data_IF_201985472780
#
_entry.id   IF_201985472780
#
_cell.length_a   1.000
_cell.length_b   1.000
_cell.length_c   1.000
_cell.angle_alpha   90.00
_cell.angle_beta   90.00
_cell.angle_gamma   90.00
#
_symmetry.space_group_name_H-M   'P 1'
#
loop_
_entity.id
_entity.type
_entity.pdbx_description
1 polymer ?
#
# COMPACT_ATOMS: atom_id res chain seq x y z
N UNK A 1 6.24 2.00 22.67
CA UNK A 1 7.83 1.80 22.21
C UNK A 1 7.83 2.00 20.67
N UNK A 2 7.81 3.40 20.13
CA UNK A 2 7.23 4.00 18.66
C UNK A 2 8.65 3.62 17.95
N UNK A 3 8.08 2.91 16.80
CA UNK A 3 8.85 2.10 15.84
C UNK A 3 8.33 3.48 14.64
N UNK A 4 9.82 3.77 14.09
CA UNK A 4 9.54 4.32 12.67
C UNK A 4 9.71 3.64 11.23
N UNK A 5 8.87 3.26 10.66
CA UNK A 5 8.90 1.96 9.53
C UNK A 5 9.24 3.05 8.43
N UNK A 6 9.95 2.74 7.38
CA UNK A 6 10.49 3.28 5.90
C UNK A 6 10.47 2.35 4.72
N UNK A 7 9.11 3.12 3.63
CA UNK A 7 9.05 2.42 2.59
C UNK A 7 9.30 3.72 1.12
N UNK A 8 10.47 3.16 0.40
CA UNK A 8 10.39 4.11 -0.40
C UNK A 8 10.31 3.46 -1.49
N UNK A 9 10.84 4.02 -3.01
CA UNK A 9 11.10 3.91 -4.55
C UNK A 9 12.80 4.33 -4.40
N UNK A 10 13.49 4.90 -3.35
CA UNK A 10 14.61 5.34 -3.30
C UNK A 10 15.73 4.44 -3.84
N UNK A 11 15.94 3.21 -3.51
CA UNK A 11 17.22 2.07 -3.74
C UNK A 11 18.00 2.59 -2.88
N UNK A 12 18.96 1.28 -2.70
CA UNK A 12 19.93 1.34 -1.66
C UNK A 12 21.34 2.03 -2.29
N UNK A 13 21.38 1.94 -3.27
CA UNK A 13 22.29 2.84 -4.01
C UNK A 13 22.67 3.79 -3.94
N UNK A 14 21.91 4.39 -4.15
CA UNK A 14 22.00 6.28 -3.72
C UNK A 14 21.70 6.74 -2.27
N UNK A 15 22.10 8.06 -1.70
CA UNK A 15 22.09 8.05 -0.44
C UNK A 15 20.52 8.63 0.46
N UNK A 16 19.59 8.59 -0.59
CA UNK A 16 18.99 9.27 -0.30
C UNK A 16 18.03 8.58 1.32
N UNK A 17 18.15 7.03 1.27
CA UNK A 17 17.41 6.73 3.07
C UNK A 17 18.44 6.56 3.93
N UNK A 18 19.81 6.68 3.47
CA UNK A 18 20.51 7.17 4.70
C UNK A 18 20.67 8.74 5.30
N UNK A 19 20.21 9.35 3.99
CA UNK A 19 20.05 11.14 4.74
C UNK A 19 18.53 11.05 5.43
N UNK A 20 17.45 10.45 5.33
CA UNK A 20 16.49 10.63 5.89
C UNK A 20 16.65 10.04 7.38
N UNK A 21 17.59 9.03 7.93
CA UNK A 21 17.47 8.41 8.64
C UNK A 21 18.46 8.78 9.92
N UNK A 22 19.65 9.68 8.94
CA UNK A 22 20.19 10.45 10.00
C UNK A 22 19.58 11.97 10.42
N UNK A 23 19.00 12.61 9.54
CA UNK A 23 17.96 13.80 9.76
C UNK A 23 17.13 12.81 11.00
N UNK A 24 16.02 11.98 11.19
CA UNK A 24 15.63 11.56 12.20
C UNK A 24 16.45 11.65 13.39
N UNK A 25 17.62 10.52 13.21
CA UNK A 25 18.06 10.03 13.98
C UNK A 25 19.18 11.24 14.78
N UNK A 26 19.04 12.71 13.88
CA UNK A 26 20.07 14.15 14.74
C UNK A 26 18.67 14.61 15.71
N UNK A 27 17.07 14.12 15.42
CA UNK A 27 15.88 14.81 16.19
C UNK A 27 15.87 13.64 17.38
N UNK A 28 15.75 12.89 17.21
CA UNK A 28 15.60 11.03 18.50
C UNK A 28 16.36 10.59 18.18
N UNK A 29 17.73 10.87 18.72
CA UNK A 29 18.54 9.41 19.23
C UNK A 29 18.19 7.75 19.18
N UNK A 30 17.35 8.30 19.45
CA UNK A 30 16.75 6.57 20.79
C UNK A 30 15.50 6.43 19.33
N UNK A 31 15.70 6.32 18.31
CA UNK A 31 14.42 6.06 17.07
C UNK A 31 14.75 5.05 16.73
N UNK A 32 13.86 3.86 16.74
CA UNK A 32 13.81 2.49 16.73
C UNK A 32 13.08 2.60 15.07
N UNK A 33 14.12 2.68 13.87
CA UNK A 33 14.01 2.94 12.72
C UNK A 33 14.01 1.33 11.80
N UNK A 34 13.12 0.94 11.09
CA UNK A 34 12.96 -0.48 10.02
C UNK A 34 12.61 -0.08 8.89
N UNK A 35 13.15 -0.98 8.04
CA UNK A 35 13.11 -0.40 6.95
C UNK A 35 11.79 -1.86 6.69
N UNK A 36 10.94 -0.92 5.28
CA UNK A 36 9.92 -2.08 4.66
C UNK A 36 10.55 -2.59 3.35
N UNK A 37 11.21 -1.54 2.96
CA UNK A 37 11.75 -1.89 1.73
C UNK A 37 11.67 -0.71 0.85
N UNK A 38 13.13 -0.36 0.02
CA UNK A 38 13.40 0.99 -0.49
C UNK A 38 13.24 0.43 -2.25
N UNK A 39 13.42 -0.93 -2.44
CA UNK A 39 13.03 -1.57 -3.68
C UNK A 39 11.62 -1.64 -4.21
N UNK A 40 11.20 -0.89 -3.96
CA UNK A 40 9.32 -0.23 -5.13
C UNK A 40 10.14 0.15 -6.21
N UNK A 41 9.50 -0.50 -7.11
CA UNK A 41 10.01 0.34 -8.61
C UNK A 41 9.51 1.61 -8.33
N UNK A 42 10.60 2.17 -8.93
CA UNK A 42 10.09 3.63 -9.44
C UNK A 42 8.76 4.60 -9.74
N UNK A 43 8.26 5.20 -9.19
CA UNK A 43 7.25 5.45 -9.61
C UNK A 43 5.80 4.56 -9.17
N UNK A 44 5.90 3.93 -8.89
CA UNK A 44 5.11 2.34 -8.74
C UNK A 44 4.32 3.01 -7.53
N UNK A 45 3.04 3.99 -6.99
CA UNK A 45 2.38 4.33 -6.19
C UNK A 45 1.76 2.95 -5.94
N UNK A 46 0.90 2.59 -6.53
CA UNK A 46 0.31 1.35 -6.20
C UNK A 46 0.75 0.16 -6.05
N UNK A 47 1.88 -0.15 -6.28
CA UNK A 47 2.77 -1.02 -5.60
C UNK A 47 3.32 -0.95 -4.10
N UNK A 48 3.76 0.35 -4.07
CA UNK A 48 3.82 0.84 -2.69
C UNK A 48 2.85 1.10 -1.90
N UNK A 49 1.45 1.06 -2.21
CA UNK A 49 0.25 1.05 -0.96
C UNK A 49 -0.05 -0.24 -1.09
N UNK A 50 -0.21 -1.51 -2.26
CA UNK A 50 -0.43 -2.43 -1.58
C UNK A 50 0.97 -3.07 -0.48
N UNK A 51 2.06 -2.88 -0.54
CA UNK A 51 3.22 -3.27 0.32
C UNK A 51 3.25 -2.82 1.73
N UNK A 52 3.09 -1.96 1.80
CA UNK A 52 2.63 -0.83 3.18
C UNK A 52 1.09 -1.42 3.71
N UNK A 53 0.53 -1.40 3.11
CA UNK A 53 -0.99 -1.67 3.20
C UNK A 53 -0.59 -3.65 3.75
N UNK A 54 -0.56 -4.27 3.13
CA UNK A 54 0.50 -6.00 3.68
C UNK A 54 1.28 -5.96 4.91
N UNK A 55 1.95 -4.60 4.91
CA UNK A 55 3.43 -5.14 5.86
C UNK A 55 2.50 -4.23 7.22
N UNK A 56 2.04 -3.23 7.21
CA UNK A 56 1.42 -3.08 8.26
C UNK A 56 0.80 -3.13 9.79
N UNK A 57 0.00 -4.45 9.05
CA UNK A 57 -0.72 -5.59 9.91
C UNK A 57 0.17 -5.87 10.58
N UNK A 58 1.46 -6.52 10.55
CA UNK A 58 2.68 -7.17 11.29
C UNK A 58 3.21 -6.26 12.31
N UNK A 59 3.40 -4.78 11.99
CA UNK A 59 3.88 -4.38 13.04
C UNK A 59 2.66 -3.68 14.51
N UNK A 60 3.72 -3.12 15.61
CA UNK A 60 3.50 -2.83 17.31
C UNK A 60 2.45 -1.77 16.69
N UNK A 61 1.24 -1.63 17.64
CA UNK A 61 0.79 -0.59 17.77
C UNK A 61 1.67 0.85 17.73
N UNK A 62 1.15 2.19 17.27
CA UNK A 62 1.66 3.30 17.50
C UNK A 62 2.85 3.49 16.40
N UNK A 63 2.65 2.49 15.44
CA UNK A 63 3.93 2.72 14.57
C UNK A 63 3.94 3.84 13.25
N UNK A 64 4.81 4.33 13.20
CA UNK A 64 4.70 5.54 12.30
C UNK A 64 5.43 4.99 11.17
N UNK A 65 4.99 5.19 9.97
CA UNK A 65 5.00 4.85 8.76
C UNK A 65 5.46 5.96 8.01
N UNK A 66 6.61 6.30 7.68
CA UNK A 66 7.14 7.22 6.47
C UNK A 66 7.03 6.52 5.14
N UNK A 67 6.14 6.76 3.90
CA UNK A 67 6.26 6.16 2.87
C UNK A 67 6.46 7.29 1.79
N UNK A 68 7.29 6.61 0.88
CA UNK A 68 7.73 8.02 -0.35
C UNK A 68 8.17 7.36 -1.19
N UNK A 69 6.94 7.44 -2.56
CA UNK A 69 6.89 6.93 -3.60
C UNK A 69 6.53 8.25 -4.45
N UNK A 70 6.67 9.07 -4.64
CA UNK A 70 6.27 10.46 -4.90
C UNK A 70 6.68 11.08 -6.57
N UNK A 71 6.54 10.76 -7.46
CA UNK A 71 6.71 11.69 -8.29
C UNK A 71 6.08 12.62 -8.85
N UNK A 72 5.10 13.30 -8.11
CA UNK A 72 4.75 14.43 -7.93
C UNK A 72 5.67 15.77 -6.79
N UNK A 73 6.85 15.30 -6.40
CA UNK A 73 7.59 15.86 -5.43
C UNK A 73 7.77 17.14 -5.85
N UNK A 74 7.79 18.21 -5.28
CA UNK A 74 7.83 19.90 -5.35
C UNK A 74 6.95 20.56 -6.30
N UNK A 75 5.71 19.54 -6.38
CA UNK A 75 4.69 19.94 -7.20
C UNK A 75 3.36 20.46 -6.18
N UNK A 76 2.04 20.11 -6.69
CA UNK A 76 0.93 20.86 -6.21
C UNK A 76 0.31 19.78 -5.45
N UNK A 77 0.99 18.50 -4.97
CA UNK A 77 0.47 17.46 -4.42
C UNK A 77 0.61 17.59 -2.65
N UNK A 78 -0.14 17.80 -1.56
CA UNK A 78 -0.29 18.11 -0.27
C UNK A 78 0.64 16.93 0.36
N UNK A 79 1.40 17.12 1.44
CA UNK A 79 2.15 16.67 2.37
C UNK A 79 1.18 16.11 3.32
N UNK A 80 1.25 15.25 4.00
CA UNK A 80 0.06 14.48 4.52
C UNK A 80 0.71 13.47 5.67
N UNK A 81 -0.36 13.84 6.97
CA UNK A 81 -0.01 12.94 7.90
C UNK A 81 -1.20 12.54 8.49
N UNK A 82 -1.21 11.34 8.24
CA UNK A 82 -2.50 10.38 8.92
C UNK A 82 -2.65 9.48 9.97
N UNK A 83 -3.52 9.48 10.82
CA UNK A 83 -3.80 9.36 11.90
C UNK A 83 -4.72 8.35 12.12
N UNK A 84 -4.57 6.80 12.19
CA UNK A 84 -5.66 5.75 12.12
C UNK A 84 -5.69 5.23 13.45
N UNK A 85 -5.77 5.81 14.05
CA UNK A 85 -6.10 4.95 16.05
C UNK A 85 -4.82 4.41 16.38
N UNK A 86 -3.77 5.94 16.37
CA UNK A 86 -2.70 5.88 16.96
C UNK A 86 -1.88 5.08 15.98
N UNK A 87 -1.56 4.63 14.89
CA UNK A 87 -1.19 4.42 13.80
C UNK A 87 -0.93 5.28 12.93
N UNK A 88 0.52 6.16 12.67
CA UNK A 88 0.76 7.48 12.15
C UNK A 88 1.11 6.68 10.59
N UNK A 89 0.94 7.65 9.25
CA UNK A 89 1.18 7.42 8.10
C UNK A 89 1.40 9.19 7.56
N UNK A 90 2.81 8.97 6.89
CA UNK A 90 3.26 10.19 6.52
C UNK A 90 3.87 9.97 5.17
N UNK A 91 3.63 11.17 4.30
CA UNK A 91 3.82 10.65 3.25
C UNK A 91 3.44 12.00 2.15
N UNK A 92 4.01 11.23 0.20
CA UNK A 92 2.16 12.22 -0.34
C UNK A 92 1.01 12.19 -0.60
N UNK A 93 0.51 13.12 -0.66
CA UNK A 93 -1.28 12.63 -0.66
C UNK A 93 -1.57 12.66 -2.43
N UNK A 94 -0.66 11.24 -2.50
CA UNK A 94 -1.08 10.84 -4.14
C UNK A 94 -1.98 9.29 -4.20
N UNK A 95 -2.51 9.00 -3.24
CA UNK A 95 -3.15 7.63 -2.68
C UNK A 95 -2.33 6.41 -1.64
N UNK A 96 -0.52 6.65 -1.74
CA UNK A 96 0.08 5.81 -1.81
C UNK A 96 -0.24 5.41 -0.05
N UNK A 97 -0.64 6.06 1.26
CA UNK A 97 -0.82 6.12 2.25
C UNK A 97 -2.00 5.02 2.53
N UNK A 98 -3.25 5.28 1.80
CA UNK A 98 -4.74 5.54 1.98
C UNK A 98 -5.62 3.85 2.19
N UNK A 99 -4.68 3.42 1.07
CA UNK A 99 -5.34 1.79 1.91
C UNK A 99 -4.82 1.16 2.93
N UNK A 100 -3.59 1.50 3.55
CA UNK A 100 -3.02 1.21 4.69
C UNK A 100 -3.75 2.06 5.88
N UNK A 101 -3.17 2.49 5.92
CA UNK A 101 -4.22 4.16 6.98
C UNK A 101 -6.16 3.87 7.47
N UNK A 102 -6.29 2.99 6.30
CA UNK A 102 -8.40 2.83 6.30
C UNK A 102 -8.04 1.38 6.41
N UNK A 103 -7.52 0.62 6.51
CA UNK A 103 -7.24 -0.75 7.10
C UNK A 103 -7.49 -0.69 8.58
N UNK A 104 -6.14 0.76 9.07
CA UNK A 104 -6.09 0.77 10.34
C UNK A 104 -7.17 1.51 11.05
N UNK A 105 -7.66 2.42 10.17
CA UNK A 105 -9.04 3.14 10.94
C UNK A 105 -8.77 4.52 11.28
N UNK A 106 -8.83 5.15 9.95
CA UNK A 106 -8.19 6.92 10.29
C UNK A 106 -9.33 7.77 10.83
N UNK A 107 -8.63 8.51 11.58
CA UNK A 107 -9.25 8.92 12.72
C UNK A 107 -9.51 10.28 12.01
N UNK A 108 -7.64 10.96 11.64
CA UNK A 108 -7.32 12.63 11.56
C UNK A 108 -6.57 12.38 10.22
N UNK A 109 -6.76 13.24 9.37
CA UNK A 109 -5.86 13.53 8.43
C UNK A 109 -5.24 14.91 8.22
N UNK A 110 -4.29 15.17 8.51
CA UNK A 110 -3.44 16.91 8.53
C UNK A 110 -2.89 16.78 6.95
N UNK A 111 -2.74 18.19 6.54
CA UNK A 111 -1.93 18.41 5.56
C UNK A 111 -0.66 19.15 6.60
N UNK A 112 0.53 18.74 6.26
CA UNK A 112 1.89 19.12 6.90
C UNK A 112 1.58 21.09 6.18
N UNK A 113 1.59 21.35 6.80
CA UNK A 113 1.91 23.14 6.55
C UNK A 113 2.82 23.47 7.45
N UNK A 114 2.60 23.30 8.76
CA UNK A 114 3.32 23.94 9.83
C UNK A 114 5.30 23.60 9.57
N UNK A 115 5.64 24.17 8.93
CA UNK A 115 7.18 24.37 9.02
C UNK A 115 8.11 24.70 10.31
N UNK A 116 7.56 24.71 11.49
CA UNK A 116 8.35 24.53 12.42
C UNK A 116 9.13 23.18 12.95
N UNK A 117 8.28 21.92 12.49
CA UNK A 117 9.20 20.55 12.13
C UNK A 117 9.69 20.08 11.34
N UNK A 118 9.82 21.01 10.15
CA UNK A 118 10.36 20.68 9.10
C UNK A 118 12.01 21.12 8.65
N UNK A 119 12.88 20.66 8.37
CA UNK A 119 14.34 21.46 8.22
C UNK A 119 14.22 22.76 7.57
N UNK A 120 15.12 23.30 8.27
CA UNK A 120 15.10 24.87 7.28
C UNK A 120 15.18 25.22 6.30
N UNK A 121 15.82 24.43 5.56
CA UNK A 121 16.36 24.39 3.95
C UNK A 121 15.41 23.22 3.89
N UNK A 122 14.23 23.54 2.59
CA UNK A 122 13.43 22.80 2.22
C UNK A 122 13.63 22.45 0.92
N UNK A 123 14.88 20.80 0.00
CA UNK A 123 14.40 20.82 -1.34
C UNK A 123 13.22 20.65 -2.25
N UNK A 124 13.09 21.04 -3.16
CA UNK A 124 11.63 21.06 -3.94
C UNK A 124 11.50 19.65 -4.34
N UNK A 125 13.03 18.57 -4.18
CA UNK A 125 13.07 17.36 -4.88
C UNK A 125 13.24 16.25 -3.95
N UNK A 126 13.39 16.74 -2.63
CA UNK A 126 13.07 16.13 -1.35
C UNK A 126 12.60 16.17 0.14
N UNK A 127 11.10 16.11 0.03
CA UNK A 127 10.30 16.08 0.34
C UNK A 127 10.81 15.33 1.82
N UNK A 128 10.78 13.85 1.34
CA UNK A 128 11.20 12.49 2.21
C UNK A 128 12.31 12.73 3.35
N UNK A 129 13.55 13.41 3.02
CA UNK A 129 14.08 14.33 4.21
C UNK A 129 13.78 15.29 4.91
N UNK A 130 13.28 16.58 4.17
CA UNK A 130 13.14 17.76 4.40
C UNK A 130 12.12 17.84 5.30
N UNK A 131 10.78 16.95 5.18
CA UNK A 131 9.69 17.36 5.33
C UNK A 131 9.01 16.02 6.14
N UNK A 132 9.58 15.03 5.41
CA UNK A 132 8.68 13.85 6.56
C UNK A 132 9.48 12.98 7.62
N UNK A 133 10.54 13.05 6.92
CA UNK A 133 11.50 12.10 8.31
C UNK A 133 11.59 13.05 9.57
N UNK A 134 12.07 14.37 9.29
CA UNK A 134 11.81 15.01 11.15
C UNK A 134 10.20 15.11 11.24
N UNK A 135 9.23 15.41 10.85
CA UNK A 135 7.82 15.19 11.28
C UNK A 135 7.52 13.81 12.24
N UNK A 136 7.92 12.55 11.18
CA UNK A 136 8.53 11.47 11.74
C UNK A 136 9.04 11.51 13.32
N UNK A 137 9.96 11.62 13.24
CA UNK A 137 10.90 12.32 14.19
C UNK A 137 10.55 12.62 15.45
N UNK A 138 9.75 13.91 15.74
CA UNK A 138 9.08 14.39 15.95
C UNK A 138 7.86 13.75 17.12
N UNK A 139 7.17 13.20 15.75
CA UNK A 139 6.16 12.59 16.39
C UNK A 139 6.44 11.33 17.41
N UNK A 140 7.58 10.69 16.82
CA UNK A 140 7.80 9.55 17.71
C UNK A 140 8.61 10.23 19.36
N UNK A 141 8.99 11.24 19.47
CA UNK A 141 8.78 12.08 21.09
C UNK A 141 7.56 12.60 21.70
N UNK A 142 6.58 12.59 20.97
CA UNK A 142 5.45 12.62 21.79
C UNK A 142 4.54 13.90 21.05
N UNK A 143 5.04 15.06 20.30
CA UNK A 143 4.30 15.90 19.49
C UNK A 143 2.89 15.42 19.03
N UNK A 144 2.09 16.33 19.45
CA UNK A 144 0.92 16.04 19.02
C UNK A 144 0.67 16.17 17.41
N UNK A 145 -0.36 15.54 16.65
CA UNK A 145 -0.41 15.53 15.81
C UNK A 145 -0.94 16.67 15.02
N UNK A 146 -2.08 17.75 15.85
CA UNK A 146 -2.38 18.85 15.36
C UNK A 146 -1.26 20.22 15.21
N UNK A 147 0.12 19.42 15.77
CA UNK A 147 1.07 20.85 15.79
C UNK A 147 1.94 20.67 14.34
N UNK A 148 1.31 19.83 13.88
CA UNK A 148 2.57 19.80 12.24
C UNK A 148 1.46 20.42 11.28
N UNK A 149 0.63 20.49 11.07
CA UNK A 149 -0.33 20.98 10.22
C UNK A 149 -1.91 21.41 10.53
N UNK A 150 -2.62 21.33 9.31
CA UNK A 150 -4.64 21.50 9.42
C UNK A 150 -4.97 20.33 9.55
N UNK A 151 -6.18 20.21 9.95
CA UNK A 151 -7.39 19.29 9.65
C UNK A 151 -7.31 19.38 8.23
N UNK A 152 -7.78 18.04 7.46
CA UNK A 152 -8.09 18.44 6.07
C UNK A 152 -8.84 16.89 6.01
N UNK A 153 -10.40 17.27 5.23
CA UNK A 153 -11.24 15.79 4.59
C UNK A 153 -10.57 15.30 3.13
N UNK A 154 -10.33 16.58 2.81
CA UNK A 154 -10.33 16.19 0.55
C UNK A 154 -8.96 15.86 0.69
N UNK A 155 -8.39 14.65 0.39
CA UNK A 155 -7.03 13.95 0.22
C UNK A 155 -7.81 13.10 -1.50
N UNK A 156 -6.68 12.40 -1.83
CA UNK A 156 -6.79 11.87 -2.92
C UNK A 156 -7.23 10.17 -2.58
N UNK A 157 -8.00 9.70 -3.41
CA UNK A 157 -8.34 8.12 -2.85
C UNK A 157 -8.36 7.39 -4.08
N UNK A 158 -7.54 7.25 -4.61
CA UNK A 158 -7.41 6.13 -5.95
C UNK A 158 -8.28 5.49 -6.18
N UNK A 159 -8.59 4.77 -7.00
CA UNK A 159 -10.03 4.16 -7.32
C UNK A 159 -9.43 2.59 -7.09
N UNK A 160 -8.53 2.11 -6.76
CA UNK A 160 -7.77 0.96 -6.73
C UNK A 160 -7.44 0.34 -5.63
N UNK A 161 -7.66 1.64 -4.85
CA UNK A 161 -8.33 1.02 -3.24
C UNK A 161 -9.10 0.49 -2.71
N UNK A 162 -10.44 -0.12 -3.36
CA UNK A 162 -11.22 -0.76 -3.10
C UNK A 162 -11.82 -1.65 -4.46
N UNK A 163 -12.05 -2.63 -4.20
CA UNK A 163 -12.98 -3.62 -5.25
C UNK A 163 -14.62 -3.17 -5.26
N UNK A 164 -15.46 -2.99 -6.18
CA UNK A 164 -16.72 -2.58 -6.09
C UNK A 164 -17.33 -4.20 -5.80
N UNK A 165 -18.31 -4.14 -5.20
CA UNK A 165 -19.49 -5.32 -5.14
C UNK A 165 -20.58 -4.78 -5.89
N UNK A 166 -21.07 -5.13 -6.85
CA UNK A 166 -22.58 -4.77 -7.86
C UNK A 166 -23.13 -6.67 -8.42
N UNK A 167 -24.26 -6.14 -7.76
CA UNK A 167 -25.01 -7.65 -8.16
C UNK A 167 -25.13 -8.95 -7.81
N UNK A 168 -24.20 -9.31 -7.15
CA UNK A 168 -23.20 -10.16 -6.78
C UNK A 168 -21.53 -10.33 -7.37
N UNK A 169 -21.27 -9.62 -8.33
CA UNK A 169 -20.04 -9.33 -8.44
C UNK A 169 -18.88 -8.24 -8.40
N UNK A 170 -17.73 -8.81 -7.94
CA UNK A 170 -16.92 -8.12 -7.92
C UNK A 170 -16.37 -7.53 -9.09
N UNK A 171 -15.98 -6.10 -8.89
CA UNK A 171 -15.55 -5.32 -9.71
C UNK A 171 -14.00 -5.26 -9.11
N UNK A 172 -13.09 -5.20 -9.93
CA UNK A 172 -11.57 -5.25 -9.23
C UNK A 172 -10.53 -4.99 -10.21
N UNK A 173 -9.46 -4.21 -9.65
CA UNK A 173 -8.38 -4.37 -10.80
C UNK A 173 -7.58 -4.80 -10.08
N UNK A 174 -6.29 -5.32 -11.19
CA UNK A 174 -4.93 -5.66 -11.01
C UNK A 174 -3.99 -4.68 -9.97
N UNK A 175 -3.96 -5.06 -8.84
CA UNK A 175 -2.87 -4.43 -8.33
C UNK A 175 -1.12 -4.14 -8.18
N UNK A 176 -0.36 -5.49 -8.67
CA UNK A 176 0.66 -5.86 -8.77
C UNK A 176 0.54 -7.65 -9.40
N UNK A 177 1.78 -7.82 -9.96
CA UNK A 177 2.05 -8.92 -10.25
C UNK A 177 3.99 -9.54 -10.29
N UNK A 178 3.37 -10.44 -9.31
CA UNK A 178 4.95 -10.85 -8.61
C UNK A 178 5.18 -11.67 -9.80
N UNK A 179 7.02 -11.86 -9.04
CA UNK A 179 8.08 -12.17 -10.36
C UNK A 179 7.78 -13.70 -11.05
N UNK A 180 6.53 -14.39 -10.28
CA UNK A 180 6.17 -15.67 -10.70
C UNK A 180 4.71 -15.27 -11.67
N UNK A 181 4.58 -14.55 -11.79
CA UNK A 181 3.58 -14.32 -12.31
C UNK A 181 2.32 -14.19 -12.25
N UNK A 182 2.19 -14.09 -10.48
CA UNK A 182 0.92 -14.27 -10.21
C UNK A 182 0.23 -13.12 -10.12
N UNK A 183 -1.17 -12.78 -10.02
CA UNK A 183 -1.92 -11.67 -10.23
C UNK A 183 -2.76 -11.03 -9.07
N UNK A 184 -2.36 -9.96 -8.26
CA UNK A 184 -2.94 -9.68 -7.05
C UNK A 184 -3.58 -8.80 -7.46
N UNK A 185 -4.89 -8.95 -6.78
CA UNK A 185 -5.86 -8.31 -7.08
C UNK A 185 -6.35 -6.96 -5.76
N UNK A 186 -7.18 -6.30 -6.15
CA UNK A 186 -7.82 -4.84 -4.43
C UNK A 186 -8.97 -5.92 -3.95
N UNK A 187 -9.03 -7.68 -4.38
CA UNK A 187 -9.74 -8.30 -3.51
C UNK A 187 -9.69 -8.61 -2.30
N UNK A 188 -9.79 -7.59 -1.33
CA UNK A 188 -9.49 -7.98 0.00
C UNK A 188 -10.85 -9.93 0.42
N UNK A 189 -10.58 -10.54 1.51
CA UNK A 189 -11.19 -11.55 1.97
C UNK A 189 -12.64 -11.35 2.39
N UNK A 190 -12.76 -10.08 2.94
CA UNK A 190 -13.57 -9.07 3.55
C UNK A 190 -14.94 -9.39 2.27
N UNK A 191 -14.81 -8.58 0.78
CA UNK A 191 -14.95 -8.98 -0.33
C UNK A 191 -15.89 -10.21 -0.63
N UNK A 192 -14.69 -11.22 -0.76
CA UNK A 192 -15.25 -12.69 -0.90
C UNK A 192 -16.34 -13.61 0.26
N UNK A 193 -15.95 -12.65 1.62
CA UNK A 193 -16.98 -12.84 2.26
C UNK A 193 -18.59 -12.78 1.75
N UNK A 194 -18.92 -11.68 1.46
CA UNK A 194 -19.46 -10.41 1.06
C UNK A 194 -20.45 -10.84 -0.18
N UNK A 195 -19.88 -12.11 -0.82
CA UNK A 195 -21.04 -12.70 -2.05
C UNK A 195 -20.97 -14.26 -1.55
N UNK A 196 -20.38 -14.53 -0.61
CA UNK A 196 -20.33 -15.92 0.15
C UNK A 196 -19.45 -17.05 -0.46
N UNK A 197 -18.88 -16.72 -0.78
CA UNK A 197 -17.67 -17.37 -1.38
C UNK A 197 -16.93 -18.31 -0.22
N UNK A 198 -16.88 -19.56 -0.73
CA UNK A 198 -16.08 -20.69 0.23
C UNK A 198 -14.95 -21.54 -0.33
N UNK A 199 -13.70 -21.72 0.23
CA UNK A 199 -12.89 -22.87 -0.30
C UNK A 199 -13.53 -23.88 -1.57
N UNK A 200 -12.82 -24.53 -2.35
CA UNK A 200 -13.50 -25.42 -3.46
C UNK A 200 -14.54 -24.91 -3.96
N UNK A 201 -15.43 -23.89 -4.59
CA UNK A 201 -16.68 -22.67 -4.71
C UNK A 201 -15.62 -22.82 -6.21
N UNK A 202 -16.35 -22.41 -7.32
CA UNK A 202 -16.11 -21.82 -8.33
C UNK A 202 -16.44 -20.86 -8.63
N UNK A 203 -15.46 -19.80 -9.55
CA UNK A 203 -15.90 -18.48 -9.69
C UNK A 203 -15.28 -18.36 -11.70
N UNK A 204 -16.49 -17.85 -11.95
CA UNK A 204 -16.34 -16.92 -13.08
C UNK A 204 -15.58 -15.76 -12.74
N UNK A 205 -14.45 -15.72 -13.69
CA UNK A 205 -13.75 -14.96 -13.91
C UNK A 205 -13.32 -14.46 -15.00
N UNK A 206 -13.95 -13.13 -14.99
CA UNK A 206 -13.82 -12.19 -16.28
C UNK A 206 -12.42 -11.12 -16.72
N UNK A 207 -11.93 -11.32 -17.01
CA UNK A 207 -11.06 -9.95 -17.68
C UNK A 207 -11.00 -10.04 -19.12
N UNK A 208 -10.79 -8.83 -19.15
CA UNK A 208 -10.87 -7.87 -21.07
C UNK A 208 -12.12 -8.79 -21.59
N UNK A 209 -12.46 -9.58 -22.63
CA UNK A 209 -12.91 -9.71 -23.80
C UNK A 209 -13.09 -11.11 -23.25
N UNK A 210 -12.71 -12.01 -22.01
CA UNK A 210 -12.44 -13.33 -22.01
C UNK A 210 -13.26 -13.90 -20.86
N UNK A 211 -14.00 -15.25 -20.33
CA UNK A 211 -14.08 -16.09 -19.61
C UNK A 211 -13.66 -16.67 -18.69
N UNK A 212 -13.17 -17.10 -17.65
CA UNK A 212 -12.39 -18.34 -17.51
C UNK A 212 -13.32 -18.89 -15.69
N UNK A 213 -13.64 -20.45 -15.60
CA UNK A 213 -14.54 -20.75 -14.68
C UNK A 213 -13.11 -21.16 -14.11
N UNK A 214 -12.31 -20.60 -12.54
CA UNK A 214 -11.45 -20.91 -11.74
C UNK A 214 -11.85 -21.75 -10.21
N UNK A 215 -10.65 -22.01 -9.67
CA UNK A 215 -11.20 -23.01 -8.62
C UNK A 215 -10.70 -22.21 -7.86
N UNK A 216 -11.95 -21.52 -6.65
CA UNK A 216 -11.16 -20.90 -5.02
C UNK A 216 -10.58 -21.87 -4.63
N UNK A 217 -9.33 -21.72 -3.95
CA UNK A 217 -8.07 -23.03 -3.65
C UNK A 217 -7.24 -22.34 -2.40
N UNK A 218 -7.23 -23.35 -1.73
CA UNK A 218 -6.18 -23.14 0.01
C UNK A 218 -4.81 -22.61 -0.60
N UNK A 219 -4.62 -23.40 -1.39
CA UNK A 219 -2.94 -23.28 -2.10
C UNK A 219 -2.83 -23.68 -3.59
N UNK A 220 -1.61 -23.22 -4.52
CA UNK A 220 -1.02 -23.48 -5.66
C UNK A 220 -1.51 -25.01 -5.56
N UNK A 221 -1.10 -26.11 -5.00
CA UNK A 221 -0.93 -27.52 -5.21
C UNK A 221 -2.90 -27.59 -5.05
N UNK A 222 -3.42 -27.33 -4.69
CA UNK A 222 -4.93 -27.34 -4.78
C UNK A 222 -5.75 -27.91 -6.47
N UNK A 223 -4.77 -27.66 -7.21
CA UNK A 223 -5.02 -27.96 -9.13
C UNK A 223 -3.69 -28.47 -9.74
N UNK A 224 -4.44 -29.30 -11.00
CA UNK A 224 -3.13 -29.43 -11.49
C UNK A 224 -2.08 -29.02 -11.87
N UNK A 225 -1.07 -29.18 -12.13
CA UNK A 225 0.14 -27.86 -13.13
C UNK A 225 -0.78 -27.38 -14.41
N UNK A 226 -0.33 -25.82 -14.45
CA UNK A 226 -0.47 -25.46 -15.62
C UNK A 226 -2.52 -25.04 -15.87
N UNK A 227 -2.97 -25.52 -14.44
CA UNK A 227 -4.53 -25.16 -14.03
C UNK A 227 -4.30 -23.35 -13.77
N UNK A 228 -5.62 -22.56 -13.67
CA UNK A 228 -5.37 -21.37 -13.31
C UNK A 228 -6.46 -21.55 -12.33
N UNK A 229 -6.11 -21.07 -10.82
CA UNK A 229 -6.38 -21.15 -9.63
C UNK A 229 -7.24 -19.52 -9.40
N UNK A 230 -7.61 -19.49 -8.13
CA UNK A 230 -7.68 -17.97 -7.28
C UNK A 230 -6.95 -18.61 -6.00
N UNK A 231 -6.48 -18.05 -5.10
CA UNK A 231 -6.25 -18.23 -3.46
C UNK A 231 -6.38 -16.73 -2.96
N UNK A 232 -6.35 -17.03 -1.44
CA UNK A 232 -5.88 -15.50 -0.96
C UNK A 232 -4.54 -15.38 -0.81
N UNK A 233 -3.75 -14.79 -1.16
CA UNK A 233 -2.17 -14.89 -0.64
C UNK A 233 -1.73 -14.17 0.42
N UNK A 234 -0.77 -14.46 1.15
CA UNK A 234 -0.28 -13.89 2.06
C UNK A 234 -0.43 -12.65 2.53
N UNK A 235 -0.33 -12.27 2.08
CA UNK A 235 -0.69 -10.59 1.90
C UNK A 235 -2.31 -10.60 2.22
N UNK A 236 -3.08 -11.29 2.09
CA UNK A 236 -4.67 -11.01 2.27
C UNK A 236 -5.50 -10.53 1.29
N UNK A 237 -5.12 -10.62 0.61
CA UNK A 237 -5.19 -10.34 -1.02
C UNK A 237 -6.18 -11.17 -2.24
N UNK A 238 -6.82 -11.57 -2.80
CA UNK A 238 -7.44 -12.42 -4.06
C UNK A 238 -6.10 -12.34 -5.17
N UNK A 239 -5.81 -13.29 -5.19
CA UNK A 239 -4.16 -13.68 -5.90
C UNK A 239 -5.15 -15.25 -7.38
N UNK A 240 -4.82 -14.69 -8.10
CA UNK A 240 -5.13 -15.72 -9.19
C UNK A 240 -3.78 -15.91 -10.06
N UNK A 241 -3.73 -17.07 -9.87
CA UNK A 241 -2.12 -18.05 -10.21
C UNK A 241 -2.39 -18.89 -10.64
N UNK A 242 -1.23 -19.55 -11.51
CA UNK A 242 -1.65 -20.68 -12.54
C UNK A 242 -0.02 -21.59 -11.38
N UNK A 243 -1.07 -22.79 -11.26
CA UNK A 243 0.28 -23.85 -11.03
C UNK A 243 1.13 -24.48 -11.33
N UNK A 244 1.94 -24.07 -11.11
CA UNK A 244 3.59 -24.19 -11.70
C UNK A 244 3.49 -23.24 -13.03
N UNK A 245 2.82 -21.82 -13.47
CA UNK A 245 3.22 -21.30 -14.18
C UNK A 245 3.06 -19.96 -13.96
N UNK A 246 2.68 -19.07 -15.16
CA UNK A 246 2.88 -17.67 -14.93
C UNK A 246 0.96 -17.18 -15.30
N UNK A 247 0.27 -16.48 -14.89
CA UNK A 247 -1.19 -16.52 -14.53
C UNK A 247 -0.79 -15.33 -15.74
N UNK A 248 -0.32 -13.94 -15.36
CA UNK A 248 -0.24 -13.05 -16.28
C UNK A 248 -0.11 -12.99 -17.75
N UNK A 249 0.81 -13.65 -17.95
CA UNK A 249 1.39 -14.06 -19.26
C UNK A 249 0.03 -15.04 -19.78
N UNK A 250 -0.53 -16.04 -19.33
CA UNK A 250 -1.73 -16.75 -19.61
C UNK A 250 -3.13 -16.21 -19.98
N UNK A 251 -3.03 -14.83 -18.46
CA UNK A 251 -4.49 -14.20 -18.67
C UNK A 251 -4.06 -12.54 -19.78
N UNK A 252 -2.91 -12.65 -20.27
CA UNK A 252 -2.20 -11.74 -21.02
C UNK A 252 -2.93 -9.92 -20.51
N UNK A 253 -2.21 -10.29 -19.35
CA UNK A 253 -2.68 -8.88 -18.79
C UNK A 253 -1.42 -8.36 -17.90
N UNK A 254 -1.55 -7.02 -17.68
CA UNK A 254 -0.68 -5.47 -16.78
C UNK A 254 -1.90 -5.26 -15.58
N UNK A 255 -0.56 -4.85 -14.91
CA UNK A 255 -1.32 -3.80 -13.69
C UNK A 255 -2.38 -2.68 -14.20
N UNK A 256 -3.10 -2.57 -13.32
CA UNK A 256 -4.20 -1.77 -13.80
C UNK A 256 -5.80 -2.29 -14.44
N UNK A 257 -5.17 -3.33 -15.11
CA UNK A 257 -5.95 -4.05 -15.80
C UNK A 257 -7.46 -4.40 -15.39
N UNK A 258 -8.79 -4.26 -15.37
CA UNK A 258 -10.01 -4.54 -14.65
C UNK A 258 -10.36 -6.07 -14.91
N UNK A 259 -10.76 -6.88 -13.76
CA UNK A 259 -11.20 -8.06 -13.23
C UNK A 259 -12.22 -8.14 -13.03
N UNK A 260 -13.28 -9.06 -12.96
CA UNK A 260 -15.05 -8.96 -12.41
C UNK A 260 -14.71 -10.88 -11.50
N UNK A 261 -15.03 -10.62 -10.57
CA UNK A 261 -15.53 -12.17 -10.45
C UNK A 261 -16.78 -12.43 -9.68
N UNK A 262 -17.42 -13.86 -10.10
CA UNK A 262 -18.98 -13.65 -9.31
C UNK A 262 -18.79 -15.07 -9.23
N UNK A 263 -18.98 -15.70 -8.11
CA UNK A 263 -19.40 -17.28 -7.71
C UNK A 263 -19.97 -17.69 -8.95
N UNK A 264 -19.95 -18.98 -8.82
CA UNK A 264 -20.55 -19.57 -10.46
C UNK A 264 -21.84 -20.52 -9.63
#
# INVERSE_FOLDING_TARGET
MTVIALLTDFGLKDPYVSEMKGVILSINENAKIIDITHEIEKYNVRLGAFILASTAKFFPKNTIYVAVVDPGVGGERKALLIDAKGDFFIGPDNGLLILAAKEKGITNVYHLSKTKYFRKEISSTFHGRDIFAPVAAYLSLGVSPEKFGELIVDYEKPSFIEAEIKKGKILSEIIYIDSFGNIITNVSSTHLKKINLSLGDWINLKVKNRKYKIKFSKSYSSVKKNELLALIGSHGFLELAVNLGDAAKKLKVKEGDKVALEKS
#
